data_IF_598142636845
#
_entry.id   IF_598142636845
#
_cell.length_a   1.000
_cell.length_b   1.000
_cell.length_c   1.000
_cell.angle_alpha   90.00
_cell.angle_beta   90.00
_cell.angle_gamma   90.00
#
_symmetry.space_group_name_H-M   'P 1'
#
loop_
_entity.id
_entity.type
_entity.pdbx_description
1 polymer ?
#
# COMPACT_ATOMS: atom_id res chain seq x y z
N UNK A 1 65.61 15.12 17.89
CA UNK A 1 65.05 15.43 17.05
C UNK A 1 63.70 14.63 17.51
N UNK A 2 62.86 15.81 17.19
CA UNK A 2 61.35 15.23 17.28
C UNK A 2 60.13 15.43 15.93
N UNK A 3 60.18 14.36 15.96
CA UNK A 3 59.35 14.06 14.38
C UNK A 3 58.14 14.62 14.63
N UNK A 4 57.43 15.73 13.65
CA UNK A 4 56.31 16.39 14.19
C UNK A 4 55.79 15.41 12.58
N UNK A 5 55.27 14.32 13.60
CA UNK A 5 54.31 13.42 12.21
C UNK A 5 53.35 14.38 12.25
N UNK A 6 52.60 14.60 11.34
CA UNK A 6 51.36 15.49 10.62
C UNK A 6 50.18 14.93 10.27
N UNK A 7 49.63 14.39 11.41
CA UNK A 7 48.32 13.16 10.63
C UNK A 7 47.36 14.65 9.91
N UNK A 8 47.79 13.43 8.96
CA UNK A 8 46.81 14.05 7.70
C UNK A 8 45.53 14.29 8.07
N UNK A 9 44.44 15.02 7.86
CA UNK A 9 43.30 15.01 8.21
C UNK A 9 42.08 13.79 7.59
N UNK A 10 41.71 13.52 8.06
CA UNK A 10 40.37 12.17 7.17
C UNK A 10 39.91 12.89 6.24
N UNK A 11 40.41 12.51 4.87
CA UNK A 11 39.28 12.19 3.65
C UNK A 11 38.51 12.83 3.96
N UNK A 12 37.39 13.78 3.60
CA UNK A 12 36.13 14.12 4.12
C UNK A 12 35.30 13.22 3.11
N UNK A 13 34.75 12.13 3.33
CA UNK A 13 33.77 11.46 2.39
C UNK A 13 32.48 12.55 2.31
N UNK A 14 32.44 12.94 1.23
CA UNK A 14 30.97 14.11 1.27
C UNK A 14 29.85 13.24 0.68
N UNK A 15 29.00 13.23 1.74
CA UNK A 15 27.67 12.56 2.24
C UNK A 15 26.84 13.56 1.97
N UNK A 16 25.64 13.07 0.86
CA UNK A 16 24.33 14.17 0.58
C UNK A 16 24.45 14.48 -0.70
N UNK A 17 23.63 15.89 -0.77
CA UNK A 17 24.12 16.58 -2.33
C UNK A 17 22.56 15.81 -2.62
N UNK A 18 22.02 17.33 -3.33
CA UNK A 18 20.63 17.00 -4.14
C UNK A 18 20.73 17.87 -5.37
N UNK A 19 20.21 16.98 -6.52
CA UNK A 19 19.97 17.65 -7.79
C UNK A 19 18.63 16.96 -8.51
N UNK A 20 18.06 18.43 -9.19
CA UNK A 20 16.89 18.33 -9.60
C UNK A 20 16.73 18.56 -11.37
N UNK A 21 16.65 17.50 -12.18
CA UNK A 21 16.59 18.29 -13.78
C UNK A 21 14.96 18.14 -13.95
N UNK A 22 14.36 19.10 -14.76
CA UNK A 22 13.17 19.85 -15.15
C UNK A 22 13.25 20.17 -16.63
N UNK A 23 12.71 19.50 -17.13
CA UNK A 23 12.91 19.47 -18.89
C UNK A 23 11.56 19.43 -19.46
N UNK A 24 11.28 19.45 -20.67
CA UNK A 24 10.13 18.88 -21.83
C UNK A 24 10.48 16.99 -21.59
N UNK A 25 11.52 17.08 -22.13
CA UNK A 25 12.28 15.55 -22.48
C UNK A 25 13.87 15.72 -21.38
N UNK A 26 14.46 14.47 -20.86
CA UNK A 26 15.61 14.20 -20.26
C UNK A 26 15.77 12.70 -20.98
N UNK A 27 17.36 12.95 -21.33
CA UNK A 27 18.19 12.22 -21.79
C UNK A 27 19.74 12.49 -21.32
N UNK A 28 19.26 11.64 -19.99
CA UNK A 28 20.01 11.57 -19.21
C UNK A 28 21.65 10.07 -19.12
N UNK A 29 22.44 10.17 -19.68
CA UNK A 29 23.77 9.40 -19.71
C UNK A 29 25.01 10.09 -18.98
N UNK A 30 24.97 9.61 -18.19
CA UNK A 30 25.56 10.48 -17.12
C UNK A 30 26.30 9.68 -15.76
N UNK A 31 27.43 9.60 -14.79
CA UNK A 31 27.90 9.63 -14.16
C UNK A 31 27.40 10.21 -12.65
N UNK A 32 26.97 9.93 -11.74
CA UNK A 32 26.56 10.26 -10.63
C UNK A 32 26.82 9.92 -8.95
N UNK A 33 28.23 10.50 -8.55
CA UNK A 33 28.21 10.41 -7.24
C UNK A 33 27.82 11.08 -6.56
N UNK A 34 26.95 10.63 -5.39
CA UNK A 34 26.17 11.28 -4.03
C UNK A 34 25.65 10.08 -3.03
N UNK A 35 26.51 10.11 -2.40
CA UNK A 35 26.59 8.52 -1.61
C UNK A 35 25.35 9.39 -0.56
N UNK A 36 24.21 8.73 -0.31
CA UNK A 36 23.04 9.32 0.70
C UNK A 36 22.64 10.53 -0.04
N UNK A 37 22.19 10.72 -1.27
CA UNK A 37 22.06 11.88 -1.94
C UNK A 37 21.08 12.10 -2.66
N UNK A 38 20.23 12.31 -3.37
CA UNK A 38 19.57 12.75 -4.04
C UNK A 38 19.32 13.17 -5.52
N UNK A 39 18.74 11.96 -6.79
CA UNK A 39 18.88 12.91 -7.82
C UNK A 39 17.41 12.25 -8.24
N UNK A 40 16.74 14.13 -9.00
CA UNK A 40 15.42 14.06 -9.47
C UNK A 40 15.55 14.35 -11.08
N UNK A 41 14.52 13.43 -11.44
CA UNK A 41 14.50 13.39 -13.47
C UNK A 41 12.65 14.12 -12.98
N UNK A 42 12.39 15.45 -14.18
CA UNK A 42 11.14 15.58 -14.42
C UNK A 42 10.93 15.46 -15.97
N UNK A 43 10.43 14.94 -16.69
CA UNK A 43 9.81 15.37 -17.76
C UNK A 43 8.19 16.23 -17.97
N UNK A 44 8.36 17.67 -18.45
CA UNK A 44 6.84 17.92 -18.77
C UNK A 44 5.96 17.41 -19.62
N UNK A 45 6.71 16.78 -20.61
CA UNK A 45 5.76 16.70 -22.22
C UNK A 45 5.99 14.91 -22.50
N UNK A 46 7.68 14.86 -22.56
CA UNK A 46 7.88 13.66 -23.20
C UNK A 46 8.96 12.74 -22.00
N UNK A 47 9.49 11.44 -22.87
CA UNK A 47 10.41 10.58 -22.04
C UNK A 47 11.14 11.03 -21.30
N UNK A 48 11.40 10.18 -20.71
CA UNK A 48 12.72 10.17 -19.64
C UNK A 48 13.53 9.08 -19.79
N UNK A 49 14.95 8.91 -20.24
CA UNK A 49 15.63 7.47 -20.88
C UNK A 49 17.09 7.89 -19.92
N UNK A 50 17.41 7.00 -19.05
CA UNK A 50 18.55 7.02 -18.50
C UNK A 50 19.39 5.87 -19.34
N UNK A 51 19.89 6.46 -20.09
CA UNK A 51 21.17 5.79 -21.09
C UNK A 51 21.95 4.45 -20.60
N UNK A 52 22.47 3.69 -21.28
CA UNK A 52 22.83 2.87 -21.18
C UNK A 52 24.55 2.89 -20.19
N UNK A 53 25.08 4.02 -20.24
CA UNK A 53 26.39 4.50 -19.74
C UNK A 53 26.06 4.94 -18.54
N UNK A 54 24.74 5.69 -17.92
CA UNK A 54 24.60 5.86 -17.05
C UNK A 54 24.97 4.78 -15.82
N UNK A 55 25.46 5.64 -14.47
CA UNK A 55 26.01 5.10 -13.38
C UNK A 55 25.43 6.10 -12.52
N UNK A 56 24.36 6.03 -11.79
CA UNK A 56 24.02 6.83 -11.14
C UNK A 56 24.15 5.95 -9.24
N UNK A 57 25.30 6.12 -8.52
CA UNK A 57 25.48 6.13 -7.45
C UNK A 57 25.43 7.32 -6.04
N UNK A 58 24.01 6.17 -5.32
CA UNK A 58 23.21 7.23 -4.38
C UNK A 58 23.66 5.96 -3.05
N UNK A 59 24.40 5.31 -3.15
CA UNK A 59 24.53 4.04 -1.93
C UNK A 59 24.78 5.08 -0.77
N UNK A 60 23.95 4.10 0.43
CA UNK A 60 24.47 4.78 1.72
C UNK A 60 26.50 4.20 1.42
N UNK A 61 26.75 5.10 2.89
CA UNK A 61 28.46 4.30 2.76
C UNK A 61 28.12 4.24 4.44
N UNK A 62 29.64 3.33 4.62
CA UNK A 62 30.11 3.38 6.19
C UNK A 62 30.98 4.53 6.34
N UNK A 63 30.91 5.26 7.33
CA UNK A 63 31.64 6.22 7.78
C UNK A 63 32.49 5.96 9.45
N UNK A 64 34.07 5.88 9.25
CA UNK A 64 34.63 5.42 10.27
C UNK A 64 34.59 6.79 11.32
N UNK A 65 34.30 6.65 12.55
CA UNK A 65 34.59 7.63 13.55
C UNK A 65 35.24 7.34 14.26
N UNK A 66 36.45 7.46 14.85
CA UNK A 66 37.56 6.67 15.86
C UNK A 66 37.28 5.11 15.31
N UNK A 67 36.68 4.24 16.53
CA UNK A 67 36.23 2.98 16.53
C UNK A 67 35.41 2.48 15.74
N UNK A 68 34.46 3.06 15.77
CA UNK A 68 33.16 2.75 15.29
C UNK A 68 32.88 3.09 13.86
N UNK A 69 32.12 2.24 13.10
CA UNK A 69 31.40 2.44 11.94
C UNK A 69 30.44 2.85 11.92
N UNK A 70 29.88 4.11 11.44
CA UNK A 70 28.37 4.58 11.32
C UNK A 70 28.23 4.53 9.93
N UNK A 71 26.90 3.20 9.55
CA UNK A 71 26.06 2.93 7.91
C UNK A 71 25.51 4.80 7.93
N UNK A 72 25.36 5.35 6.89
CA UNK A 72 23.74 5.85 6.43
C UNK A 72 23.28 5.27 5.80
N UNK A 73 21.91 5.91 5.50
CA UNK A 73 20.97 5.20 4.13
C UNK A 73 21.84 5.83 3.35
N UNK A 74 20.51 4.76 2.11
CA UNK A 74 20.76 4.70 0.99
C UNK A 74 20.22 6.23 0.49
N UNK A 75 20.21 6.42 -0.55
CA UNK A 75 20.01 7.64 -1.42
C UNK A 75 18.79 7.85 -1.97
N UNK A 76 18.27 8.87 -2.74
CA UNK A 76 16.98 8.50 -3.76
C UNK A 76 17.53 8.90 -4.87
N UNK A 77 16.62 8.02 -5.93
CA UNK A 77 16.19 8.19 -7.34
C UNK A 77 14.62 8.55 -7.55
N UNK A 78 14.50 9.45 -8.05
CA UNK A 78 13.45 9.46 -8.59
C UNK A 78 13.30 10.39 -10.13
N UNK A 79 12.29 9.43 -11.11
CA UNK A 79 11.96 10.03 -12.35
C UNK A 79 10.38 10.05 -12.43
N UNK A 80 9.88 11.16 -13.14
CA UNK A 80 8.80 11.81 -13.18
C UNK A 80 8.49 12.26 -14.30
N UNK A 81 7.69 11.24 -15.30
CA UNK A 81 7.61 11.70 -17.02
C UNK A 81 5.61 12.38 -16.53
N UNK A 82 5.60 13.26 -16.57
CA UNK A 82 4.18 13.58 -16.96
C UNK A 82 2.83 13.20 -17.99
N UNK A 83 3.53 12.83 -19.25
CA UNK A 83 3.45 12.36 -20.43
C UNK A 83 3.97 11.37 -21.17
N UNK A 84 5.30 11.22 -20.79
CA UNK A 84 6.21 10.20 -21.82
C UNK A 84 6.30 8.89 -20.59
N UNK A 85 6.80 7.99 -21.05
CA UNK A 85 7.76 6.56 -20.74
C UNK A 85 8.46 7.03 -19.87
N UNK A 86 9.21 6.03 -18.91
CA UNK A 86 10.53 6.11 -18.65
C UNK A 86 11.20 4.92 -19.24
N UNK A 87 12.24 5.05 -19.20
CA UNK A 87 13.40 3.80 -19.54
C UNK A 87 14.43 3.92 -18.70
N UNK A 88 15.02 3.13 -18.02
CA UNK A 88 16.41 2.58 -17.54
C UNK A 88 16.99 1.95 -18.72
N UNK A 89 17.26 2.23 -19.61
CA UNK A 89 18.44 1.11 -20.45
C UNK A 89 19.21 0.28 -20.22
N UNK A 90 19.39 -0.96 -21.26
CA UNK A 90 20.23 -1.75 -20.84
C UNK A 90 21.35 -1.23 -20.62
N UNK A 91 22.43 -2.32 -19.38
CA UNK A 91 23.76 -1.35 -19.28
C UNK A 91 23.56 -0.02 -17.86
N UNK A 92 22.59 0.35 -17.84
CA UNK A 92 22.56 1.31 -17.09
C UNK A 92 22.56 0.65 -15.13
N UNK A 93 22.91 1.56 -14.32
CA UNK A 93 23.19 1.27 -13.08
C UNK A 93 22.15 2.70 -12.13
N UNK A 94 21.72 1.69 -11.46
CA UNK A 94 21.23 3.10 -10.33
C UNK A 94 21.60 1.95 -8.65
N UNK A 95 21.69 2.27 -8.27
CA UNK A 95 22.46 2.05 -6.84
C UNK A 95 21.44 3.26 -5.46
N UNK A 96 21.36 2.50 -4.13
CA UNK A 96 20.17 3.02 -3.46
C UNK A 96 20.35 2.04 -2.70
N UNK A 97 21.68 1.17 -2.34
CA UNK A 97 21.90 0.55 -1.57
C UNK A 97 21.83 1.00 -0.15
N UNK A 98 21.59 0.22 0.85
CA UNK A 98 22.25 0.88 2.59
C UNK A 98 23.29 1.06 2.40
N UNK A 99 23.98 1.65 3.11
CA UNK A 99 25.50 1.51 3.85
C UNK A 99 26.03 0.23 4.50
N UNK A 100 24.98 -0.64 5.06
CA UNK A 100 25.28 -1.93 5.55
C UNK A 100 24.83 -1.43 6.60
N UNK A 101 25.12 -2.94 7.86
CA UNK A 101 24.94 -2.93 9.08
C UNK A 101 23.31 -3.11 9.47
N UNK A 102 22.62 -2.29 10.05
CA UNK A 102 21.04 -2.06 10.12
C UNK A 102 20.48 -0.82 9.30
N UNK A 103 21.39 -0.12 8.59
CA UNK A 103 20.71 0.87 7.83
C UNK A 103 19.85 0.54 6.73
N UNK A 104 18.74 1.37 6.72
CA UNK A 104 17.62 1.78 5.92
C UNK A 104 18.39 1.71 4.53
N UNK A 105 17.63 0.96 3.35
CA UNK A 105 17.91 1.39 1.81
C UNK A 105 17.86 2.35 1.32
N UNK A 106 17.44 2.94 0.16
CA UNK A 106 17.47 3.87 -0.31
C UNK A 106 15.83 4.01 -1.06
N UNK A 107 15.48 5.22 -1.27
CA UNK A 107 13.84 4.93 -2.11
C UNK A 107 13.89 5.46 -3.89
N UNK A 108 13.45 4.09 -4.74
CA UNK A 108 13.15 4.37 -5.53
C UNK A 108 11.60 4.79 -6.37
N UNK A 109 11.52 5.91 -6.68
CA UNK A 109 10.33 6.28 -7.07
C UNK A 109 10.10 6.80 -8.95
N UNK A 110 9.33 6.45 -9.28
CA UNK A 110 9.17 6.01 -10.92
C UNK A 110 7.33 6.06 -11.07
N UNK A 111 7.50 7.22 -12.11
CA UNK A 111 5.94 7.96 -12.12
C UNK A 111 6.17 8.54 -13.61
N UNK A 112 5.27 7.22 -14.51
CA UNK A 112 5.17 7.46 -15.84
C UNK A 112 3.50 7.92 -16.41
N UNK A 113 3.23 8.98 -15.46
CA UNK A 113 1.17 9.02 -14.99
C UNK A 113 0.56 8.68 -16.94
N UNK A 114 1.04 8.85 -17.47
CA UNK A 114 0.07 8.58 -18.85
C UNK A 114 0.82 7.28 -19.95
N UNK A 115 1.64 7.06 -19.18
CA UNK A 115 2.44 5.60 -20.22
C UNK A 115 2.91 4.53 -19.04
N UNK A 116 4.30 4.10 -19.37
CA UNK A 116 4.16 2.93 -18.77
C UNK A 116 6.24 2.87 -18.33
N UNK A 117 6.68 2.22 -17.05
CA UNK A 117 7.99 2.10 -17.02
C UNK A 117 8.49 1.21 -18.13
N UNK A 118 10.03 1.02 -18.40
CA UNK A 118 10.66 0.01 -18.83
C UNK A 118 11.95 -0.39 -18.00
N UNK A 119 12.27 -0.95 -17.41
CA UNK A 119 13.66 -1.24 -16.20
C UNK A 119 14.57 -2.14 -17.04
N UNK A 120 14.76 -2.18 -18.00
CA UNK A 120 16.15 -2.33 -18.74
C UNK A 120 17.86 -2.99 -18.05
N UNK A 121 17.80 -1.81 -17.62
CA UNK A 121 18.89 -1.85 -16.79
C UNK A 121 19.14 -2.70 -15.12
N UNK A 122 20.10 -2.30 -14.69
CA UNK A 122 20.39 -3.06 -13.08
C UNK A 122 20.36 -1.81 -12.17
N UNK A 123 19.62 -2.25 -11.07
CA UNK A 123 18.80 -1.77 -10.00
C UNK A 123 19.55 -2.39 -8.47
N UNK A 124 20.04 -1.65 -7.70
CA UNK A 124 20.58 -2.08 -6.81
C UNK A 124 20.09 -1.19 -5.33
N UNK A 125 19.42 -1.85 -4.50
CA UNK A 125 18.38 -1.36 -3.59
C UNK A 125 18.15 -2.08 -1.89
N UNK A 126 19.61 -2.81 -2.37
CA UNK A 126 19.10 -3.41 -0.51
C UNK A 126 18.57 -2.66 0.83
N UNK A 127 17.47 -3.57 0.84
CA UNK A 127 16.38 -3.06 2.36
C UNK A 127 16.25 -1.83 1.80
N UNK A 128 16.18 -1.21 0.50
CA UNK A 128 15.27 -0.17 0.14
C UNK A 128 13.62 -0.06 -0.32
N UNK A 129 13.45 0.97 -0.61
CA UNK A 129 11.76 1.02 -1.19
C UNK A 129 11.35 1.00 -2.20
N UNK A 130 10.20 0.96 -3.12
CA UNK A 130 10.24 1.36 -4.21
C UNK A 130 8.87 2.13 -4.52
N UNK A 131 8.35 3.14 -5.35
CA UNK A 131 7.12 3.00 -5.29
C UNK A 131 7.06 3.86 -7.02
N UNK A 132 6.20 2.91 -7.60
CA UNK A 132 5.90 2.95 -8.79
C UNK A 132 4.48 3.55 -9.34
N UNK A 133 4.14 4.55 -10.17
CA UNK A 133 2.92 4.71 -10.85
C UNK A 133 2.95 4.86 -12.07
N UNK A 134 2.32 4.31 -12.61
CA UNK A 134 2.32 4.26 -14.02
C UNK A 134 0.37 3.81 -14.88
N UNK A 135 0.36 4.17 -16.06
CA UNK A 135 -0.81 4.22 -16.87
C UNK A 135 -1.28 2.61 -17.17
N UNK A 136 -0.27 2.29 -17.76
CA UNK A 136 -0.12 0.32 -18.34
C UNK A 136 1.30 -0.02 -18.37
N UNK A 137 1.26 -1.38 -18.38
CA UNK A 137 2.25 -2.09 -18.99
C UNK A 137 2.71 -1.68 -20.61
N UNK A 138 4.38 -2.15 -20.18
CA UNK A 138 4.71 -2.04 -22.04
C UNK A 138 4.77 -3.33 -22.28
N UNK A 139 4.78 -3.68 -23.81
CA UNK A 139 4.70 -4.41 -24.65
C UNK A 139 5.66 -5.25 -24.01
N UNK A 140 6.89 -5.18 -23.07
CA UNK A 140 7.69 -5.54 -23.37
C UNK A 140 8.45 -6.35 -21.76
N UNK A 141 7.42 -5.77 -20.82
CA UNK A 141 6.80 -5.37 -19.11
C UNK A 141 5.74 -5.94 -18.79
N UNK A 142 5.76 -7.16 -18.26
CA UNK A 142 4.23 -7.42 -17.34
C UNK A 142 4.24 -7.53 -16.03
N UNK A 143 3.55 -7.37 -15.00
CA UNK A 143 3.57 -6.81 -13.13
C UNK A 143 4.75 -8.35 -12.90
N UNK A 144 4.76 -9.78 -13.41
CA UNK A 144 5.65 -10.28 -12.70
C UNK A 144 7.06 -9.86 -12.70
N UNK A 145 7.51 -9.77 -14.68
CA UNK A 145 8.98 -9.46 -14.55
C UNK A 145 9.46 -8.05 -14.37
N UNK A 146 8.40 -6.66 -14.11
CA UNK A 146 8.95 -5.88 -13.03
C UNK A 146 8.80 -6.06 -11.48
N UNK A 147 8.30 -6.79 -10.80
CA UNK A 147 8.73 -7.09 -9.63
C UNK A 147 9.66 -8.41 -9.60
N UNK A 148 10.03 -9.32 -10.43
CA UNK A 148 11.51 -9.94 -10.49
C UNK A 148 12.00 -9.13 -10.41
N UNK A 149 12.60 -7.86 -11.32
CA UNK A 149 13.72 -6.61 -11.29
C UNK A 149 13.67 -6.17 -9.90
N UNK A 150 12.72 -5.53 -9.34
CA UNK A 150 12.71 -4.90 -8.07
C UNK A 150 12.90 -5.88 -6.76
N UNK A 151 12.63 -7.00 -6.97
CA UNK A 151 12.90 -8.36 -5.94
C UNK A 151 14.59 -8.64 -5.62
N UNK A 152 15.04 -8.55 -7.12
CA UNK A 152 16.28 -9.14 -7.70
C UNK A 152 17.18 -7.95 -7.14
N UNK A 153 16.34 -6.66 -7.28
CA UNK A 153 17.51 -5.16 -6.66
C UNK A 153 17.37 -4.87 -5.58
N UNK A 154 16.92 -5.94 -4.29
CA UNK A 154 16.78 -5.61 -2.95
C UNK A 154 16.24 -4.70 -2.15
N UNK A 155 14.76 -4.96 -3.13
CA UNK A 155 13.57 -3.72 -2.11
C UNK A 155 12.84 -4.49 -1.42
N UNK A 156 13.30 -4.32 -0.43
CA UNK A 156 12.42 -5.11 1.07
C UNK A 156 12.06 -4.29 2.33
N UNK A 157 12.00 -3.11 2.05
CA UNK A 157 11.31 -2.41 3.19
C UNK A 157 10.16 -2.02 2.63
N UNK A 158 9.60 -1.52 1.66
CA UNK A 158 8.54 -0.68 0.79
C UNK A 158 8.22 -0.56 -0.63
N UNK A 159 7.78 -1.77 -0.64
CA UNK A 159 7.26 -1.82 -2.15
C UNK A 159 5.71 -0.87 -2.84
N UNK A 160 5.25 -0.15 -3.02
CA UNK A 160 4.18 0.85 -3.27
C UNK A 160 4.22 0.41 -5.32
N UNK A 161 3.36 -0.07 -5.54
CA UNK A 161 2.81 -0.42 -6.59
C UNK A 161 1.64 -0.03 -7.59
N UNK A 162 1.34 0.97 -8.25
CA UNK A 162 -0.16 1.53 -8.95
C UNK A 162 -0.10 1.34 -10.63
N UNK A 163 -0.84 0.69 -10.92
CA UNK A 163 -1.22 0.70 -12.38
C UNK A 163 -2.40 1.40 -12.74
N UNK A 164 -2.84 2.17 -13.34
CA UNK A 164 -4.25 2.69 -13.88
C UNK A 164 -5.28 2.51 -14.57
N UNK A 165 -4.72 1.43 -15.58
CA UNK A 165 -5.36 1.10 -16.62
C UNK A 165 -5.56 -0.34 -16.76
N UNK A 166 -4.68 -1.11 -16.39
CA UNK A 166 -4.78 -2.34 -16.34
C UNK A 166 -4.70 -3.53 -15.06
N UNK A 167 -5.23 -4.66 -15.53
CA UNK A 167 -5.06 -5.59 -13.48
C UNK A 167 -3.60 -6.06 -13.54
N UNK A 168 -3.56 -5.90 -12.37
CA UNK A 168 -2.32 -7.07 -11.53
C UNK A 168 -2.57 -8.44 -11.28
N UNK A 169 -1.83 -9.00 -12.56
CA UNK A 169 -1.91 -10.47 -12.46
C UNK A 169 -0.42 -11.24 -11.47
N UNK A 170 -0.34 -11.40 -10.47
CA UNK A 170 0.89 -12.88 -10.32
C UNK A 170 0.66 -14.05 -10.49
N UNK A 171 1.58 -14.36 -11.20
CA UNK A 171 1.72 -16.03 -11.94
C UNK A 171 1.85 -16.67 -10.52
N UNK A 172 1.57 -18.13 -10.61
CA UNK A 172 2.06 -18.72 -9.73
C UNK A 172 3.63 -19.66 -9.66
N UNK A 173 4.12 -19.33 -8.27
CA UNK A 173 5.45 -19.70 -7.84
C UNK A 173 6.14 -18.24 -7.63
N UNK A 174 5.59 -17.23 -8.22
CA UNK A 174 6.18 -15.88 -7.79
C UNK A 174 6.06 -15.70 -6.93
N UNK A 175 7.10 -14.71 -6.10
CA UNK A 175 7.42 -14.12 -4.73
C UNK A 175 7.50 -12.73 -4.91
N UNK A 176 6.61 -11.87 -4.09
CA UNK A 176 6.52 -10.73 -3.76
C UNK A 176 6.85 -10.59 -2.23
N UNK A 177 8.48 -9.63 -1.47
CA UNK A 177 8.35 -9.51 -0.37
C UNK A 177 9.01 -8.26 -0.25
N UNK A 178 8.12 -7.77 0.68
CA UNK A 178 8.49 -6.47 1.61
C UNK A 178 7.68 -6.39 2.86
N UNK A 179 8.00 -5.54 4.00
CA UNK A 179 7.95 -5.00 5.01
C UNK A 179 6.37 -4.39 4.65
N UNK A 180 6.13 -3.60 3.66
CA UNK A 180 5.18 -2.84 3.54
C UNK A 180 4.89 -3.09 1.80
N UNK A 181 3.58 -3.29 1.91
CA UNK A 181 3.53 -3.90 -0.03
C UNK A 181 1.58 -3.27 -0.16
N UNK A 182 2.12 -2.39 -0.97
CA UNK A 182 0.96 -1.61 -1.62
C UNK A 182 0.31 -2.14 -3.25
N UNK A 183 -0.44 -2.95 -3.40
CA UNK A 183 -1.19 -2.99 -4.66
C UNK A 183 -2.18 -2.28 -4.59
N UNK A 184 -2.08 -1.42 -5.97
CA UNK A 184 -3.33 -0.51 -6.66
C UNK A 184 -3.11 -0.94 -8.25
N UNK A 185 -4.55 -1.11 -8.39
CA UNK A 185 -5.23 -1.50 -9.78
C UNK A 185 -6.26 -0.44 -9.83
N UNK A 186 -6.18 0.91 -10.61
CA UNK A 186 -7.39 1.81 -10.27
C UNK A 186 -8.73 1.43 -11.07
N UNK A 187 -8.73 0.85 -11.91
CA UNK A 187 -9.99 0.03 -12.99
C UNK A 187 -10.21 -1.03 -13.30
N UNK A 188 -8.82 -2.00 -12.46
CA UNK A 188 -8.78 -3.21 -13.03
C UNK A 188 -9.06 -4.33 -11.74
N UNK A 189 -8.90 -4.92 -11.81
CA UNK A 189 -8.62 -6.17 -11.09
C UNK A 189 -7.15 -6.61 -10.54
N UNK A 190 -7.16 -6.92 -9.04
CA UNK A 190 -5.96 -8.02 -9.02
C UNK A 190 -6.11 -9.46 -8.67
N UNK A 191 -5.33 -10.47 -9.62
CA UNK A 191 -5.45 -11.43 -9.08
C UNK A 191 -3.81 -11.84 -8.99
N UNK A 192 -4.15 -12.61 -7.88
CA UNK A 192 -2.84 -13.21 -6.74
C UNK A 192 -2.82 -14.73 -6.83
N UNK A 193 -1.55 -15.61 -7.63
CA UNK A 193 -2.02 -16.86 -7.46
C UNK A 193 -0.42 -17.43 -6.90
N UNK A 194 0.44 -16.45 -6.79
CA UNK A 194 1.70 -16.64 -5.99
C UNK A 194 1.93 -16.19 -4.40
N UNK A 195 3.33 -16.11 -3.91
CA UNK A 195 3.29 -15.36 -2.63
C UNK A 195 3.65 -14.19 -2.76
N UNK A 196 2.29 -13.45 -2.05
CA UNK A 196 3.21 -11.74 -0.96
C UNK A 196 3.26 -11.98 0.25
N UNK A 197 4.33 -11.63 0.97
CA UNK A 197 5.17 -11.95 1.79
C UNK A 197 5.39 -10.55 2.80
N UNK A 198 5.03 -9.92 3.68
CA UNK A 198 5.27 -9.08 4.93
C UNK A 198 5.81 -9.96 6.21
N UNK A 199 6.12 -10.99 6.11
CA UNK A 199 6.95 -11.65 7.52
C UNK A 199 7.91 -10.63 8.32
N UNK A 200 7.84 -10.64 9.65
CA UNK A 200 9.35 -10.01 9.99
C UNK A 200 9.03 -10.75 11.48
N UNK A 201 10.59 -10.81 12.13
CA UNK A 201 10.11 -11.65 13.57
C UNK A 201 10.08 -11.06 14.81
N UNK A 202 9.64 -9.35 14.20
CA UNK A 202 9.59 -8.67 15.11
C UNK A 202 7.84 -8.29 15.43
N UNK A 203 7.83 -6.99 14.96
CA UNK A 203 5.91 -6.67 14.45
C UNK A 203 6.14 -7.32 13.01
N UNK A 204 5.16 -7.45 12.44
CA UNK A 204 5.01 -7.94 11.15
C UNK A 204 4.57 -7.05 10.34
N UNK A 205 4.62 -6.77 9.01
CA UNK A 205 4.41 -6.35 7.90
C UNK A 205 3.03 -5.97 7.77
N UNK A 206 2.69 -5.15 6.57
CA UNK A 206 0.98 -5.13 6.12
C UNK A 206 0.96 -5.14 4.58
N UNK A 207 0.27 -5.91 4.35
CA UNK A 207 -0.55 -6.22 2.59
C UNK A 207 -1.38 -5.35 2.30
N UNK A 208 -1.27 -4.49 1.69
CA UNK A 208 -2.76 -3.74 1.20
C UNK A 208 -3.00 -3.86 -0.71
N UNK A 209 -4.26 -4.15 -0.73
CA UNK A 209 -4.64 -4.35 -2.46
C UNK A 209 -5.47 -3.77 -2.31
N UNK A 210 -5.90 -3.12 -3.14
CA UNK A 210 -6.82 -1.82 -3.60
C UNK A 210 -7.61 -2.25 -5.19
N UNK A 211 -8.07 -2.87 -5.80
CA UNK A 211 -9.08 -2.96 -6.68
C UNK A 211 -9.85 -2.13 -7.02
N UNK A 212 -9.57 -1.35 -8.36
CA UNK A 212 -10.80 -0.88 -8.94
C UNK A 212 -11.90 -2.18 -8.95
N UNK A 213 -12.12 -3.46 -9.91
CA UNK A 213 -12.66 -4.13 -9.31
C UNK A 213 -12.35 -5.27 -9.04
N UNK A 214 -12.35 -6.51 -9.12
CA UNK A 214 -12.33 -8.06 -8.32
C UNK A 214 -10.85 -7.83 -8.04
N UNK A 215 -10.68 -8.47 -6.59
CA UNK A 215 -9.68 -9.36 -5.72
C UNK A 215 -9.89 -10.52 -5.51
N UNK A 216 -8.96 -11.46 -6.80
CA UNK A 216 -9.00 -12.74 -6.30
C UNK A 216 -7.72 -13.42 -5.95
N UNK A 217 -7.89 -14.11 -5.14
CA UNK A 217 -6.60 -14.94 -4.74
C UNK A 217 -6.82 -16.52 -5.18
N UNK A 218 -6.07 -16.57 -5.82
CA UNK A 218 -6.08 -17.51 -6.91
C UNK A 218 -6.06 -19.13 -5.54
N UNK A 219 -5.98 -20.97 -6.44
CA UNK A 219 -5.83 -21.73 -5.70
C UNK A 219 -4.00 -21.64 -5.25
N UNK A 220 -3.81 -21.83 -4.37
CA UNK A 220 -2.17 -22.11 -4.04
C UNK A 220 -1.44 -20.16 -3.77
N UNK A 221 -2.60 -19.71 -3.87
CA UNK A 221 -2.38 -18.24 -3.39
C UNK A 221 -1.75 -17.76 -1.55
N UNK A 222 -0.99 -17.05 -1.40
CA UNK A 222 -0.01 -17.23 -0.12
C UNK A 222 -0.42 -15.67 0.29
N UNK A 223 -0.96 -14.80 1.08
CA UNK A 223 -0.66 -13.35 1.78
C UNK A 223 -0.15 -13.95 3.19
N UNK A 224 1.03 -13.44 3.57
CA UNK A 224 1.89 -13.96 5.05
C UNK A 224 2.19 -12.27 5.26
N UNK A 225 1.60 -12.21 6.90
CA UNK A 225 2.47 -11.02 7.67
C UNK A 225 2.57 -11.50 8.96
N UNK A 226 3.27 -12.73 9.30
CA UNK A 226 3.70 -13.06 10.48
C UNK A 226 4.60 -12.74 10.84
N UNK A 227 4.64 -12.53 12.43
CA UNK A 227 5.96 -11.98 13.13
C UNK A 227 5.16 -12.13 14.72
N UNK A 228 5.90 -11.76 16.00
CA UNK A 228 5.76 -11.30 17.02
C UNK A 228 4.24 -11.35 17.47
N UNK A 229 4.49 -9.86 16.94
CA UNK A 229 2.77 -9.52 16.46
C UNK A 229 2.30 -9.76 15.26
N UNK A 230 1.30 -10.29 14.60
CA UNK A 230 0.95 -10.01 13.66
C UNK A 230 0.55 -9.42 12.84
N UNK A 231 0.51 -9.05 11.81
CA UNK A 231 0.76 -8.11 10.67
C UNK A 231 -0.97 -7.74 10.31
N UNK A 232 -0.84 -7.07 9.23
CA UNK A 232 -2.45 -6.00 8.79
C UNK A 232 -2.27 -6.76 7.14
N UNK A 233 -3.77 -7.32 6.81
CA UNK A 233 -3.91 -7.65 5.44
C UNK A 233 -5.15 -6.81 5.29
N UNK A 234 -5.34 -5.96 3.83
CA UNK A 234 -6.65 -5.51 3.82
C UNK A 234 -6.74 -5.79 1.98
N UNK A 235 -7.76 -6.11 1.87
CA UNK A 235 -8.14 -6.22 0.60
C UNK A 235 -9.41 -5.13 0.37
N UNK A 236 -9.11 -4.73 -0.72
CA UNK A 236 -10.47 -3.50 -0.75
C UNK A 236 -10.85 -3.53 -2.36
N UNK A 237 -11.73 -3.95 -2.55
CA UNK A 237 -12.42 -3.93 -4.25
C UNK A 237 -13.88 -3.23 -3.77
N UNK A 238 -14.02 -1.51 -4.89
CA UNK A 238 -15.35 -1.15 -3.96
C UNK A 238 -15.72 -0.04 -5.50
N UNK A 239 -15.52 -0.74 -6.47
CA UNK A 239 -15.93 -0.23 -8.40
C UNK A 239 -15.43 1.08 -8.08
N UNK A 240 -13.97 1.60 -8.29
CA UNK A 240 -13.51 2.82 -8.45
C UNK A 240 -13.45 3.57 -9.84
N UNK A 241 -13.74 3.07 -10.72
CA UNK A 241 -14.70 3.82 -11.76
C UNK A 241 -15.94 3.31 -11.94
N UNK A 242 -16.90 2.49 -11.16
CA UNK A 242 -18.50 2.70 -11.27
C UNK A 242 -18.92 2.28 -12.49
N UNK A 243 -17.68 0.67 -13.08
CA UNK A 243 -18.30 0.32 -14.09
C UNK A 243 -19.60 -0.99 -13.76
N UNK A 244 -20.00 -1.61 -12.17
CA UNK A 244 -20.22 -2.01 -11.90
C UNK A 244 -19.64 -3.59 -11.84
N UNK A 245 -18.77 -3.79 -11.86
CA UNK A 245 -17.76 -4.60 -11.48
C UNK A 245 -16.94 -4.86 -10.01
N UNK A 246 -17.15 -6.04 -9.28
CA UNK A 246 -16.38 -5.50 -7.87
C UNK A 246 -16.51 -6.84 -7.37
N UNK A 247 -15.44 -7.15 -6.38
CA UNK A 247 -15.62 -8.04 -5.78
C UNK A 247 -14.76 -8.61 -4.73
N UNK A 248 -14.42 -9.77 -3.94
CA UNK A 248 -13.41 -10.31 -3.41
C UNK A 248 -13.55 -11.35 -3.60
N UNK A 249 -12.92 -12.31 -4.13
CA UNK A 249 -13.14 -14.27 -3.99
C UNK A 249 -11.49 -14.89 -3.42
N UNK A 250 -12.00 -15.66 -2.66
CA UNK A 250 -10.93 -16.33 -1.93
C UNK A 250 -10.82 -17.61 -2.73
N UNK A 251 -10.32 -18.31 -3.45
CA UNK A 251 -10.35 -19.17 -3.89
C UNK A 251 -9.79 -20.70 -2.97
N UNK A 252 -10.42 -22.05 -3.15
CA UNK A 252 -9.77 -23.05 -2.29
C UNK A 252 -8.55 -23.21 -2.61
N UNK A 253 -7.39 -23.60 -1.80
CA UNK A 253 -6.45 -23.67 -1.80
C UNK A 253 -5.71 -22.36 -0.98
N UNK A 254 -6.28 -21.11 -1.53
CA UNK A 254 -5.69 -19.84 -1.13
C UNK A 254 -5.56 -19.47 0.34
N UNK A 255 -4.60 -18.76 0.85
CA UNK A 255 -4.48 -18.73 2.30
C UNK A 255 -3.73 -17.11 2.39
N UNK A 256 -4.65 -16.70 3.60
CA UNK A 256 -4.23 -15.56 4.64
C UNK A 256 -3.73 -15.47 6.07
N UNK A 257 -2.22 -15.70 6.07
CA UNK A 257 -1.99 -15.60 7.62
C UNK A 257 -1.46 -15.15 8.08
N UNK A 258 -2.09 -13.97 9.17
CA UNK A 258 -1.34 -12.88 9.78
C UNK A 258 -1.10 -13.66 11.47
N UNK A 259 -0.83 -14.69 11.39
CA UNK A 259 -0.04 -14.85 12.81
C UNK A 259 0.37 -14.62 13.59
N UNK A 260 0.91 -13.98 15.43
CA UNK A 260 1.45 -13.80 16.03
C UNK A 260 2.17 -14.87 16.86
N UNK A 261 2.82 -14.18 17.86
CA UNK A 261 2.75 -15.53 19.16
C UNK A 261 2.17 -16.40 19.94
N UNK A 262 0.85 -16.05 19.93
CA UNK A 262 -0.47 -16.58 20.48
C UNK A 262 -1.59 -15.82 19.39
N UNK A 263 -2.53 -15.95 20.19
CA UNK A 263 -4.21 -15.79 19.36
C UNK A 263 -4.69 -13.91 19.89
N UNK A 264 -4.03 -13.89 21.17
CA UNK A 264 -3.87 -12.27 21.61
C UNK A 264 -2.77 -11.74 20.23
N UNK A 265 -2.16 -12.03 20.30
CA UNK A 265 -0.60 -11.06 19.98
C UNK A 265 -1.18 -11.29 18.18
N UNK A 266 -2.01 -11.82 17.52
CA UNK A 266 -2.24 -12.33 16.48
C UNK A 266 -2.33 -11.06 15.65
N UNK A 267 -2.35 -11.20 13.94
CA UNK A 267 -2.95 -9.67 13.19
C UNK A 267 -4.45 -9.38 12.86
N UNK A 268 -4.52 -8.68 12.27
CA UNK A 268 -5.51 -8.40 11.48
C UNK A 268 -5.78 -8.28 9.84
N UNK A 269 -7.36 -8.89 9.56
CA UNK A 269 -7.59 -9.00 8.08
C UNK A 269 -9.04 -8.46 8.00
N UNK A 270 -9.15 -7.61 6.76
CA UNK A 270 -9.85 -6.14 6.82
C UNK A 270 -10.36 -6.99 4.99
N UNK A 271 -11.53 -7.28 5.01
CA UNK A 271 -11.75 -7.77 3.22
C UNK A 271 -13.32 -6.62 3.33
N UNK A 272 -12.93 -5.28 2.25
CA UNK A 272 -13.36 -4.56 2.29
C UNK A 272 -14.21 -4.29 0.90
N UNK A 273 -15.23 -4.50 0.68
CA UNK A 273 -16.35 -4.57 -0.61
C UNK A 273 -17.49 -3.94 -0.79
N UNK A 274 -18.15 -3.77 -1.81
CA UNK A 274 -19.59 -3.03 -1.95
C UNK A 274 -20.10 -3.78 -0.89
N UNK A 275 -21.40 -2.72 -0.61
CA UNK A 275 -22.46 -3.63 0.19
C UNK A 275 -23.53 -3.67 -1.13
N UNK A 276 -24.17 -4.83 -0.30
CA UNK A 276 -25.21 -5.82 -1.58
C UNK A 276 -26.74 -5.63 -0.74
N UNK A 277 -27.70 -5.67 -1.56
CA UNK A 277 -28.76 -6.14 -0.73
C UNK A 277 -29.00 -7.02 0.04
N UNK A 278 -28.41 -8.08 -0.43
CA UNK A 278 -28.09 -9.45 0.20
C UNK A 278 -27.12 -9.53 1.10
N UNK A 279 -26.09 -8.44 1.27
CA UNK A 279 -24.87 -8.11 2.31
C UNK A 279 -24.24 -7.68 1.66
N UNK A 280 -23.13 -7.99 1.86
CA UNK A 280 -21.06 -7.89 0.78
C UNK A 280 -21.15 -8.55 -0.07
N UNK A 281 -20.66 -7.55 -1.10
CA UNK A 281 -19.90 -8.25 -2.19
C UNK A 281 -18.11 -9.13 -2.07
N UNK A 282 -18.57 -9.97 -1.39
CA UNK A 282 -17.44 -10.92 -0.95
C UNK A 282 -17.88 -12.15 -1.47
N UNK A 283 -17.74 -13.29 -1.96
CA UNK A 283 -18.11 -14.14 -1.99
C UNK A 283 -17.50 -15.65 -0.90
N UNK A 284 -18.50 -16.77 -0.72
CA UNK A 284 -18.25 -17.78 0.03
C UNK A 284 -16.77 -17.60 0.21
N UNK A 285 -15.89 -17.70 1.53
CA UNK A 285 -14.73 -18.14 1.74
C UNK A 285 -14.23 -19.53 1.40
N UNK A 286 -14.08 -19.85 0.14
CA UNK A 286 -13.37 -21.11 -0.14
C UNK A 286 -11.78 -21.39 0.42
N UNK A 287 -11.33 -20.55 0.58
CA UNK A 287 -9.68 -19.97 0.96
C UNK A 287 -9.64 -19.88 2.54
N UNK A 288 -8.39 -19.83 3.05
CA UNK A 288 -8.31 -20.00 4.88
C UNK A 288 -7.85 -18.98 4.85
N UNK A 289 -8.29 -18.38 5.85
CA UNK A 289 -7.79 -17.01 6.60
C UNK A 289 -7.21 -17.15 8.36
N UNK A 290 -6.20 -17.03 8.68
CA UNK A 290 -5.93 -17.58 9.86
C UNK A 290 -4.80 -16.15 10.91
N UNK A 291 -4.46 -17.05 12.32
CA UNK A 291 -3.83 -15.54 12.88
C UNK A 291 -4.22 -14.51 13.00
N UNK A 292 -5.10 -14.15 12.87
CA UNK A 292 -5.63 -12.90 13.34
C UNK A 292 -6.41 -13.00 14.65
N UNK A 293 -6.04 -11.79 15.28
CA UNK A 293 -6.12 -11.07 16.72
C UNK A 293 -7.48 -11.95 17.41
N UNK A 294 -7.55 -13.15 18.15
CA UNK A 294 -8.91 -13.18 18.88
C UNK A 294 -9.10 -13.58 19.93
N UNK A 295 -9.85 -13.51 20.79
CA UNK A 295 -10.11 -13.43 22.41
C UNK A 295 -11.60 -14.00 22.07
N UNK A 296 -11.98 -15.32 23.41
CA UNK A 296 -13.16 -15.79 23.52
C UNK A 296 -13.68 -14.94 24.41
N UNK A 297 -15.11 -14.71 24.58
CA UNK A 297 -16.02 -14.38 25.43
C UNK A 297 -15.78 -14.86 26.83
N UNK A 298 -15.72 -14.56 28.12
CA UNK A 298 -15.28 -14.83 29.43
C UNK A 298 -16.64 -15.08 30.27
N UNK A 299 -17.02 -16.03 30.45
CA UNK A 299 -18.70 -16.26 30.91
C UNK A 299 -18.36 -16.20 32.08
N UNK A 300 -18.37 -16.19 33.10
CA UNK A 300 -18.58 -16.18 34.81
C UNK A 300 -20.00 -16.35 35.37
N UNK A 301 -20.70 -17.29 35.92
CA UNK A 301 -21.91 -17.15 36.66
C UNK A 301 -22.87 -16.65 35.67
N UNK A 302 -23.17 -17.50 34.48
CA UNK A 302 -23.90 -16.56 33.70
C UNK A 302 -23.55 -15.59 33.00
N UNK A 303 -22.65 -14.72 33.45
CA UNK A 303 -22.47 -13.27 33.43
C UNK A 303 -21.03 -13.39 32.31
N UNK A 304 -21.28 -11.97 31.26
CA UNK A 304 -20.31 -12.16 30.22
C UNK A 304 -19.31 -10.84 31.13
N UNK A 305 -17.78 -11.48 31.53
CA UNK A 305 -16.91 -10.72 32.72
C UNK A 305 -16.24 -10.08 31.30
N UNK A 306 -15.86 -10.17 30.58
CA UNK A 306 -14.65 -10.28 28.85
C UNK A 306 -15.39 -10.08 28.41
N UNK A 307 -15.80 -9.23 27.36
CA UNK A 307 -16.36 -9.55 25.82
C UNK A 307 -14.98 -9.90 25.00
N UNK A 308 -15.43 -10.40 24.03
CA UNK A 308 -14.69 -11.20 23.05
C UNK A 308 -14.45 -10.76 21.88
N UNK A 309 -13.05 -10.68 21.05
CA UNK A 309 -12.73 -9.98 19.57
C UNK A 309 -12.54 -10.88 19.02
N UNK A 310 -12.16 -10.17 17.53
CA UNK A 310 -11.57 -11.07 16.54
C UNK A 310 -11.22 -9.94 15.92
N UNK A 311 -10.05 -9.54 15.15
CA UNK A 311 -9.46 -8.71 14.16
C UNK A 311 -9.94 -9.54 12.84
N UNK A 312 -10.46 -9.90 12.63
CA UNK A 312 -10.96 -10.50 11.08
C UNK A 312 -12.84 -9.82 10.53
N UNK A 313 -12.46 -8.77 9.53
CA UNK A 313 -13.51 -7.88 9.50
C UNK A 313 -14.11 -8.06 8.03
N UNK A 314 -15.01 -7.72 7.86
CA UNK A 314 -15.90 -7.56 6.61
C UNK A 314 -16.52 -6.26 6.48
N UNK A 315 -15.86 -5.04 6.02
CA UNK A 315 -16.30 -4.09 5.78
C UNK A 315 -17.47 -4.00 4.53
N UNK A 316 -18.50 -3.73 4.71
CA UNK A 316 -19.25 -2.95 3.82
C UNK A 316 -19.67 -1.93 3.56
N UNK A 317 -18.77 -1.52 2.41
CA UNK A 317 -18.82 -0.12 2.27
C UNK A 317 -20.38 0.66 1.17
N UNK A 318 -20.93 1.87 1.84
CA UNK A 318 -21.70 2.24 0.88
C UNK A 318 -20.79 3.43 0.23
N UNK A 319 -21.17 4.10 -1.14
CA UNK A 319 -20.59 5.04 -1.74
C UNK A 319 -21.80 6.17 -2.03
N UNK A 320 -20.95 7.18 -2.04
CA UNK A 320 -22.12 8.56 -1.58
C UNK A 320 -21.17 9.44 -2.86
N UNK A 321 -21.82 9.28 -4.14
CA UNK A 321 -20.92 10.60 -5.12
C UNK A 321 -21.44 11.44 -5.14
N UNK A 322 -21.07 12.45 -5.97
CA UNK A 322 -21.07 13.85 -6.17
C UNK A 322 -22.38 13.88 -6.34
N UNK A 323 -23.27 13.51 -7.14
CA UNK A 323 -24.97 13.44 -7.36
C UNK A 323 -25.61 13.26 -6.35
N UNK A 324 -24.93 12.10 -4.98
CA UNK A 324 -25.84 11.36 -4.05
C UNK A 324 -25.26 12.69 -3.44
N UNK A 325 -24.68 13.26 -2.64
CA UNK A 325 -23.95 14.72 -1.69
C UNK A 325 -25.22 15.55 -2.32
N UNK A 326 -25.03 16.38 -3.48
CA UNK A 326 -25.98 17.09 -4.03
C UNK A 326 -27.43 16.81 -3.18
N UNK A 327 -27.98 16.14 -3.94
CA UNK A 327 -30.00 15.83 -3.35
C UNK A 327 -29.52 15.79 -2.14
N UNK A 328 -28.81 15.19 -1.36
CA UNK A 328 -29.29 15.01 0.11
C UNK A 328 -28.59 16.63 0.68
N UNK A 329 -27.74 17.04 0.43
CA UNK A 329 -27.59 18.86 0.74
C UNK A 329 -28.22 19.94 -0.09
N UNK A 330 -28.86 19.46 -0.60
CA UNK A 330 -29.91 20.35 -1.12
C UNK A 330 -28.89 21.78 -2.44
N UNK A 331 -28.24 20.55 -3.29
CA UNK A 331 -27.11 21.31 -4.09
C UNK A 331 -25.77 22.49 -2.91
N UNK A 332 -25.97 22.24 -2.09
CA UNK A 332 -24.97 23.10 -1.51
C UNK A 332 -23.41 22.33 -1.59
N UNK A 333 -23.03 21.26 -1.64
CA UNK A 333 -22.00 20.51 -2.05
C UNK A 333 -21.59 20.38 -0.45
N UNK A 334 -22.24 20.67 0.93
CA UNK A 334 -21.69 20.66 1.85
C UNK A 334 -22.22 19.25 2.80
N UNK A 335 -21.56 18.65 3.60
CA UNK A 335 -21.85 17.52 4.66
C UNK A 335 -22.74 18.18 5.76
N UNK A 336 -23.66 18.01 5.65
CA UNK A 336 -24.81 18.70 6.44
C UNK A 336 -25.78 18.12 7.48
N UNK A 337 -26.31 17.93 7.82
CA UNK A 337 -27.14 17.50 8.81
C UNK A 337 -27.79 16.31 8.09
N UNK A 338 -28.31 16.34 6.78
CA UNK A 338 -29.36 16.19 6.04
C UNK A 338 -28.15 14.33 6.09
N UNK A 339 -27.46 15.29 4.91
CA UNK A 339 -26.31 13.95 4.69
C UNK A 339 -25.87 13.54 6.06
N UNK A 340 -25.74 13.54 7.11
CA UNK A 340 -24.85 13.03 8.53
C UNK A 340 -26.31 11.95 8.36
N UNK A 341 -27.25 12.55 8.82
CA UNK A 341 -28.80 11.94 8.79
C UNK A 341 -28.94 10.69 7.92
N UNK A 342 -28.73 11.07 6.70
CA UNK A 342 -28.95 9.68 5.78
C UNK A 342 -27.70 8.61 6.05
N UNK A 343 -26.82 9.19 6.05
CA UNK A 343 -25.55 8.13 6.38
C UNK A 343 -25.90 7.02 7.46
N UNK A 344 -26.49 7.89 8.73
CA UNK A 344 -26.32 6.79 9.61
C UNK A 344 -27.84 6.12 9.28
N UNK A 345 -28.69 6.61 8.87
CA UNK A 345 -29.79 5.72 8.61
C UNK A 345 -29.43 4.76 7.90
N UNK A 346 -28.70 4.62 6.35
CA UNK A 346 -28.12 4.01 6.02
C UNK A 346 -27.55 2.84 6.92
N UNK A 347 -26.17 3.32 7.60
CA UNK A 347 -25.35 2.51 8.25
C UNK A 347 -26.71 1.22 9.54
N UNK A 348 -27.65 2.09 10.01
CA UNK A 348 -28.36 1.40 10.94
C UNK A 348 -29.24 0.47 10.35
N UNK A 349 -29.72 0.32 8.80
CA UNK A 349 -30.23 -0.39 8.20
C UNK A 349 -29.57 -1.35 7.50
N UNK A 350 -28.20 -1.25 7.54
CA UNK A 350 -27.28 -2.16 6.84
C UNK A 350 -27.07 -3.76 8.33
N UNK A 351 -26.80 -2.42 9.43
CA UNK A 351 -26.42 -2.99 10.61
C UNK A 351 -27.32 -3.95 11.55
N UNK A 352 -28.07 -4.33 10.99
CA UNK A 352 -29.31 -5.27 11.74
C UNK A 352 -28.57 -6.76 12.15
N UNK A 353 -29.11 -7.30 12.94
CA UNK A 353 -28.82 -8.10 13.51
C UNK A 353 -29.05 -9.71 12.62
N UNK A 354 -29.71 -9.49 11.57
CA UNK A 354 -30.55 -10.46 10.66
C UNK A 354 -29.02 -10.28 9.83
N UNK A 355 -28.20 -9.10 9.10
CA UNK A 355 -27.74 -8.50 7.85
C UNK A 355 -26.44 -9.38 8.69
N UNK A 356 -26.23 -9.12 10.19
CA UNK A 356 -24.68 -9.74 10.83
C UNK A 356 -24.71 -11.10 11.05
N UNK A 357 -26.17 -11.77 11.00
CA UNK A 357 -26.05 -12.94 10.94
C UNK A 357 -25.74 -13.71 9.24
N UNK A 358 -26.84 -12.80 8.25
CA UNK A 358 -26.45 -13.40 7.44
C UNK A 358 -24.71 -13.55 7.00
N UNK A 359 -24.17 -12.43 6.89
CA UNK A 359 -22.77 -11.94 6.89
C UNK A 359 -21.73 -12.90 7.34
N UNK A 360 -22.03 -13.22 8.48
CA UNK A 360 -21.26 -14.54 9.19
C UNK A 360 -21.40 -16.05 8.54
N UNK A 361 -23.15 -16.05 8.35
CA UNK A 361 -23.26 -17.81 8.13
C UNK A 361 -22.87 -17.73 6.20
N UNK A 362 -22.67 -16.21 5.38
CA UNK A 362 -21.91 -16.73 4.33
C UNK A 362 -20.34 -16.71 4.37
N UNK A 363 -19.87 -15.82 4.77
CA UNK A 363 -18.19 -15.80 4.93
C UNK A 363 -17.35 -16.86 5.94
N UNK A 364 -17.95 -17.36 7.18
CA UNK A 364 -17.84 -18.35 8.49
C UNK A 364 -17.46 -17.90 9.02
N UNK A 365 -16.90 -18.71 10.09
CA UNK A 365 -16.50 -17.73 11.94
C UNK A 365 -15.41 -17.10 11.86
N UNK A 366 -15.60 -16.13 12.76
CA UNK A 366 -14.65 -15.45 13.27
C UNK A 366 -14.68 -14.25 12.25
N UNK A 367 -15.15 -13.94 11.10
CA UNK A 367 -15.67 -12.67 10.68
C UNK A 367 -16.31 -11.77 11.56
N UNK A 368 -16.46 -10.92 11.12
CA UNK A 368 -17.14 -9.60 12.18
C UNK A 368 -17.43 -8.36 10.79
N UNK A 369 -18.90 -8.80 10.78
CA UNK A 369 -19.40 -7.52 9.86
C UNK A 369 -19.15 -6.03 10.36
N UNK A 370 -18.65 -4.66 9.57
CA UNK A 370 -18.62 -3.78 10.24
C UNK A 370 -19.25 -2.66 8.67
N UNK A 371 -19.87 -1.68 8.91
CA UNK A 371 -19.97 -1.03 7.98
C UNK A 371 -18.98 0.24 7.50
N UNK A 372 -19.05 0.52 6.45
CA UNK A 372 -18.07 1.64 6.05
C UNK A 372 -18.96 2.66 4.90
N UNK A 373 -18.11 3.78 4.90
CA UNK A 373 -19.12 4.80 4.07
C UNK A 373 -17.60 5.22 3.42
N UNK A 374 -18.18 5.59 1.69
CA UNK A 374 -16.89 6.29 1.04
C UNK A 374 -17.92 7.71 0.23
N UNK A 375 -17.61 8.87 0.25
CA UNK A 375 -17.44 9.68 -0.35
C UNK A 375 -16.84 10.02 -1.37
N UNK A 376 -16.91 10.23 -2.81
CA UNK A 376 -16.33 10.75 -3.74
C UNK A 376 -17.29 12.00 -4.24
N UNK A 377 -16.69 12.70 -4.01
CA UNK A 377 -16.97 14.18 -4.09
C UNK A 377 -15.59 14.80 -5.02
N UNK A 378 -16.78 15.34 -6.20
CA UNK A 378 -16.15 15.90 -7.07
C UNK A 378 -16.31 17.54 -7.08
N UNK A 379 -15.31 18.29 -6.26
CA UNK A 379 -15.12 19.63 -6.03
C UNK A 379 -14.28 20.21 -4.31
N UNK A 380 -14.31 21.52 -3.92
CA UNK A 380 -14.25 21.54 -2.75
C UNK A 380 -15.58 21.02 -1.86
N UNK A 381 -15.18 19.82 -0.48
CA UNK A 381 -16.13 20.02 0.14
C UNK A 381 -15.61 21.08 1.21
N UNK A 382 -16.71 22.13 1.27
CA UNK A 382 -17.01 22.98 2.26
C UNK A 382 -17.30 22.37 3.17
N UNK A 383 -16.30 22.16 4.56
CA UNK A 383 -16.24 21.79 5.83
C UNK A 383 -16.89 23.16 6.74
N UNK A 384 -18.11 22.97 6.91
CA UNK A 384 -19.01 23.76 7.95
C UNK A 384 -18.48 23.40 9.36
N UNK A 385 -17.13 24.37 9.37
CA UNK A 385 -17.10 24.34 10.92
C UNK A 385 -18.45 25.14 11.50
N UNK A 386 -19.14 23.97 12.48
CA UNK A 386 -20.08 24.56 13.13
C UNK A 386 -19.15 24.85 14.57
N UNK A 387 -19.66 26.26 14.94
CA UNK A 387 -19.01 26.68 15.88
C UNK A 387 -18.93 26.17 17.35
N UNK A 388 -18.20 26.43 17.82
CA UNK A 388 -17.82 25.85 19.34
C UNK A 388 -18.46 25.40 20.22
N UNK A 389 -19.34 24.30 20.41
CA UNK A 389 -19.82 23.69 21.56
C UNK A 389 -18.86 22.66 21.73
N UNK A 390 -18.13 22.54 23.36
CA UNK A 390 -17.14 21.96 23.92
C UNK A 390 -17.28 20.52 23.27
N UNK A 391 -16.22 20.24 23.25
CA UNK A 391 -16.06 18.72 23.31
C UNK A 391 -16.74 18.27 24.79
N UNK A 392 -17.55 17.53 24.95
CA UNK A 392 -18.00 16.42 26.53
C UNK A 392 -19.06 15.63 24.99
N UNK A 393 -18.36 14.28 25.31
CA UNK A 393 -18.91 13.22 24.79
C UNK A 393 -20.01 13.16 24.41
N UNK A 394 -20.42 12.71 22.88
CA UNK A 394 -21.51 11.61 22.13
C UNK A 394 -20.56 10.47 22.15
N UNK A 395 -20.71 9.87 23.52
CA UNK A 395 -20.21 8.37 23.60
C UNK A 395 -21.71 7.52 23.87
N UNK A 396 -21.66 6.75 22.06
CA UNK A 396 -22.69 5.76 22.37
C UNK A 396 -22.35 5.36 20.55
N UNK A 397 -22.41 5.99 19.41
CA UNK A 397 -23.54 5.64 17.85
C UNK A 397 -22.58 5.91 17.11
N UNK A 398 -21.32 6.69 17.27
CA UNK A 398 -20.55 7.04 15.88
C UNK A 398 -18.99 5.51 16.12
N UNK A 399 -19.07 4.64 16.95
CA UNK A 399 -17.85 4.02 16.93
C UNK A 399 -18.06 2.98 16.05
N UNK A 400 -19.02 2.64 14.96
CA UNK A 400 -19.27 2.05 13.99
C UNK A 400 -19.02 1.81 12.11
N UNK A 401 -18.73 2.91 12.13
CA UNK A 401 -18.65 3.31 10.66
C UNK A 401 -17.22 4.30 10.87
N UNK A 402 -15.74 3.10 9.58
CA UNK A 402 -15.20 3.65 9.05
C UNK A 402 -15.22 4.98 7.73
N UNK A 403 -15.42 6.08 8.26
CA UNK A 403 -14.76 6.91 6.78
C UNK A 403 -13.92 7.27 6.15
N UNK A 404 -13.88 7.13 4.82
CA UNK A 404 -12.89 7.62 4.22
C UNK A 404 -13.32 8.98 2.77
N UNK A 405 -12.23 9.80 2.67
CA UNK A 405 -12.51 11.14 1.99
C UNK A 405 -11.74 10.69 1.06
N UNK A 406 -12.48 10.52 -0.86
CA UNK A 406 -11.51 10.57 -1.57
C UNK A 406 -11.43 11.97 -2.39
N UNK A 407 -10.77 12.71 -2.39
CA UNK A 407 -10.74 14.04 -3.64
C UNK A 407 -10.03 13.79 -4.65
N UNK A 408 -10.54 13.03 -6.12
CA UNK A 408 -10.31 13.07 -7.14
C UNK A 408 -9.86 14.30 -8.13
#
# INVERSE_FOLDING_TARGET
MLANSAASAPDSVSIGGAVNFIADAIDFNANVLMPSGSLGLTALKNAIHVGESSNINLAGVGVTFADKIVYTPGGSFSATANQGQITLAEGSLVDISSGGGNASGGQLTLKALQKNVELLGSIKAVKGSAEIDVASYSANADFNSLMNTLTTAGISDQLYFRVRQDDIEQATGQLIKANRITLVSDTGSIKLAGTVNADNSGEAGKIQLYAGDNIVLADGARLTAQGATGGKVLLASVDSDNDGTSGIRLQQGSEINVSGSDDASGGQVILRALRTDEGINIDALEGKVTGYAQQAAEIKDGQVVTQGYSAFYAEGVKKYDTAAIDALSASTGEINANVINQINADTDAYMTAAMMNKVNNALGQGIRLRAAVQIDYKGDLASIVVGILPMRMITNRLTRACVRYRVS
#
